data_IF_853743389265
#
_entry.id   IF_853743389265
#
_cell.length_a   1.000
_cell.length_b   1.000
_cell.length_c   1.000
_cell.angle_alpha   90.00
_cell.angle_beta   90.00
_cell.angle_gamma   90.00
#
_symmetry.space_group_name_H-M   'P 1'
#
loop_
_entity.id
_entity.type
_entity.pdbx_description
1 polymer ?
#
# COMPACT_ATOMS: atom_id res chain seq x y z
N UNK A 1 -7.73 10.94 -6.84
CA UNK A 1 -7.96 10.30 -8.09
C UNK A 1 -6.47 9.66 -8.84
N UNK A 2 -6.79 8.45 -9.88
CA UNK A 2 -5.46 7.70 -10.22
C UNK A 2 -5.51 7.57 -11.64
N UNK A 3 -4.19 8.14 -12.03
CA UNK A 3 -4.26 8.39 -13.86
C UNK A 3 -2.97 6.99 -14.46
N UNK A 4 -3.15 6.51 -14.94
CA UNK A 4 -2.03 5.74 -16.36
C UNK A 4 -2.71 6.04 -17.68
N UNK A 5 -1.67 6.89 -18.23
CA UNK A 5 -1.61 7.24 -19.56
C UNK A 5 -0.40 6.34 -20.56
N UNK A 6 -0.92 5.16 -21.30
CA UNK A 6 -0.28 4.32 -21.94
C UNK A 6 1.09 4.13 -21.29
N UNK A 7 0.77 3.72 -20.30
CA UNK A 7 1.72 3.07 -19.10
C UNK A 7 2.25 1.93 -19.75
N UNK A 8 3.90 1.66 -19.83
CA UNK A 8 4.59 0.90 -20.56
C UNK A 8 5.56 0.18 -19.41
N UNK A 9 6.07 -1.07 -18.67
CA UNK A 9 7.25 -0.90 -18.12
C UNK A 9 7.93 -2.74 -18.60
N UNK A 10 8.88 -2.71 -18.67
CA UNK A 10 10.08 -3.97 -19.62
C UNK A 10 10.64 -3.89 -18.04
N UNK A 11 10.96 -5.65 -18.03
CA UNK A 11 12.08 -6.33 -17.24
C UNK A 11 12.80 -6.93 -18.43
N UNK A 12 14.57 -6.55 -18.24
CA UNK A 12 15.38 -7.27 -19.40
C UNK A 12 14.92 -7.62 -20.85
N UNK A 13 14.18 -8.56 -21.27
CA UNK A 13 13.58 -8.90 -22.42
C UNK A 13 11.87 -8.80 -22.52
N UNK A 14 11.58 -8.56 -21.35
CA UNK A 14 10.32 -9.11 -21.22
C UNK A 14 9.41 -7.48 -20.94
N UNK A 15 8.00 -6.98 -21.96
CA UNK A 15 7.92 -5.96 -21.35
C UNK A 15 6.38 -6.85 -20.86
N UNK A 16 6.37 -5.95 -19.70
CA UNK A 16 4.77 -6.55 -18.33
C UNK A 16 3.66 -5.82 -18.91
N UNK A 17 4.00 -4.57 -18.63
CA UNK A 17 2.97 -3.60 -19.13
C UNK A 17 2.99 -2.90 -20.25
N UNK A 18 1.80 -3.03 -21.20
CA UNK A 18 1.77 -3.27 -22.79
C UNK A 18 1.67 -1.52 -23.41
N UNK A 19 1.44 -1.11 -22.52
CA UNK A 19 0.75 0.61 -22.89
C UNK A 19 -0.62 0.59 -21.72
N UNK A 20 -0.72 0.72 -20.64
CA UNK A 20 -1.74 0.62 -19.86
C UNK A 20 -2.85 2.41 -19.57
N UNK A 21 -3.83 1.96 -20.03
CA UNK A 21 -4.40 3.60 -20.11
C UNK A 21 -5.76 2.80 -18.71
N UNK A 22 -5.74 3.91 -17.41
CA UNK A 22 -6.58 3.33 -16.55
C UNK A 22 -6.60 4.91 -16.02
N UNK A 23 -8.09 4.83 -15.59
CA UNK A 23 -8.53 6.40 -14.69
C UNK A 23 -9.40 5.85 -13.45
N UNK A 24 -9.23 5.98 -12.37
CA UNK A 24 -10.02 5.88 -11.08
C UNK A 24 -10.48 6.84 -9.95
N UNK A 25 -11.43 7.25 -10.41
CA UNK A 25 -11.71 8.31 -9.79
C UNK A 25 -12.28 8.63 -8.33
N UNK A 26 -12.48 9.29 -7.39
CA UNK A 26 -12.18 9.32 -6.17
C UNK A 26 -13.61 8.44 -5.95
N UNK A 27 -13.85 7.56 -4.76
CA UNK A 27 -15.06 7.11 -4.32
C UNK A 27 -15.18 5.70 -5.03
N UNK A 28 -14.19 5.15 -6.37
CA UNK A 28 -14.28 4.12 -6.90
C UNK A 28 -13.89 3.00 -6.44
N UNK A 29 -14.41 1.64 -6.70
CA UNK A 29 -14.15 0.17 -6.07
C UNK A 29 -13.55 -0.42 -7.56
N UNK A 30 -12.15 -0.74 -7.50
CA UNK A 30 -11.94 -1.44 -8.73
C UNK A 30 -11.19 -2.63 -8.32
N UNK A 31 -10.96 -3.40 -8.91
CA UNK A 31 -10.20 -4.86 -8.65
C UNK A 31 -9.55 -5.17 -9.78
N UNK A 32 -8.31 -5.44 -9.93
CA UNK A 32 -7.56 -6.07 -10.73
C UNK A 32 -7.42 -7.09 -11.02
N UNK A 33 -8.15 -7.72 -12.09
CA UNK A 33 -8.25 -9.21 -12.27
C UNK A 33 -7.37 -9.68 -12.93
N UNK A 34 -6.62 -11.04 -13.37
CA UNK A 34 -6.22 -11.62 -14.25
C UNK A 34 -4.98 -12.41 -13.57
N UNK A 35 -4.38 -13.61 -14.13
CA UNK A 35 -3.35 -14.64 -14.07
C UNK A 35 -2.27 -14.02 -13.78
N UNK A 36 -1.74 -14.82 -12.98
CA UNK A 36 -0.18 -14.64 -12.25
C UNK A 36 1.29 -14.48 -13.47
N UNK A 37 1.60 -13.59 -12.71
CA UNK A 37 2.70 -12.40 -13.90
C UNK A 37 1.58 -11.80 -15.41
N UNK A 38 0.55 -11.34 -14.64
CA UNK A 38 -0.61 -10.44 -15.56
C UNK A 38 -0.21 -9.15 -15.89
N UNK A 39 1.18 -8.42 -14.56
CA UNK A 39 1.20 -7.33 -14.52
C UNK A 39 0.77 -6.74 -13.44
N UNK A 40 -0.51 -7.11 -12.53
CA UNK A 40 -0.98 -6.36 -11.38
C UNK A 40 0.25 -5.63 -10.33
N UNK A 41 0.73 -6.16 -9.88
CA UNK A 41 1.44 -6.06 -8.82
C UNK A 41 2.64 -4.87 -9.17
N UNK A 42 3.15 -5.14 -10.96
CA UNK A 42 3.95 -4.30 -11.24
C UNK A 42 3.10 -2.78 -11.53
N UNK A 43 2.05 -2.79 -12.05
CA UNK A 43 1.10 -1.92 -12.15
C UNK A 43 1.10 -1.15 -11.02
N UNK A 44 0.86 -1.55 -9.82
CA UNK A 44 0.45 -1.13 -8.27
C UNK A 44 1.93 -0.41 -7.97
N UNK A 45 3.24 -1.35 -8.04
CA UNK A 45 4.67 -0.49 -7.79
C UNK A 45 4.95 0.55 -8.31
N UNK A 46 4.62 0.87 -9.71
CA UNK A 46 4.73 1.46 -10.66
C UNK A 46 3.75 2.85 -9.96
N UNK A 47 2.47 3.06 -9.77
CA UNK A 47 1.68 3.46 -8.51
C UNK A 47 2.44 3.94 -7.60
N UNK A 48 3.02 3.19 -6.74
CA UNK A 48 3.77 3.77 -5.50
C UNK A 48 5.25 4.59 -5.62
N UNK A 49 5.68 4.24 -7.29
CA UNK A 49 6.80 5.06 -7.13
C UNK A 49 8.22 3.75 -7.10
N UNK A 50 8.07 2.91 -7.25
CA UNK A 50 8.90 1.89 -6.64
C UNK A 50 9.55 1.50 -8.35
N UNK A 51 8.92 1.52 -9.23
CA UNK A 51 9.27 0.85 -10.37
C UNK A 51 9.30 1.95 -11.88
N UNK A 52 10.22 2.54 -11.84
CA UNK A 52 10.24 3.60 -12.96
C UNK A 52 9.50 2.78 -14.75
N UNK A 53 8.53 3.59 -14.78
CA UNK A 53 7.40 3.13 -16.19
C UNK A 53 7.60 4.32 -17.65
N UNK A 54 7.76 3.98 -18.53
CA UNK A 54 7.18 4.88 -19.45
C UNK A 54 6.01 5.38 -19.72
N UNK A 55 5.13 6.54 -20.13
CA UNK A 55 3.94 7.06 -20.25
C UNK A 55 4.06 7.78 -18.88
N UNK A 56 2.52 8.39 -18.23
CA UNK A 56 2.70 8.93 -17.18
C UNK A 56 1.48 8.01 -16.04
N UNK A 57 1.81 8.24 -15.03
CA UNK A 57 1.27 7.96 -13.80
C UNK A 57 1.03 8.74 -12.57
N UNK A 58 -0.14 9.45 -12.39
CA UNK A 58 -0.81 10.44 -10.95
C UNK A 58 -1.07 9.87 -10.17
N UNK A 59 -1.07 10.44 -9.19
CA UNK A 59 -1.97 10.03 -8.02
C UNK A 59 -2.60 11.96 -7.55
N UNK A 60 -3.61 12.24 -7.51
CA UNK A 60 -4.11 13.66 -7.33
C UNK A 60 -2.82 14.57 -8.11
N UNK A 61 -2.57 14.29 -9.24
CA UNK A 61 -1.73 14.82 -9.95
C UNK A 61 -0.20 15.07 -9.78
N UNK A 62 0.07 14.19 -8.75
CA UNK A 62 1.39 14.04 -8.43
C UNK A 62 2.07 13.08 -9.51
N UNK A 63 3.67 12.89 -9.68
CA UNK A 63 3.97 12.09 -10.58
C UNK A 63 4.80 11.23 -9.87
N UNK A 64 4.85 10.29 -9.19
CA UNK A 64 5.45 9.18 -7.99
C UNK A 64 6.99 9.34 -8.71
N UNK A 65 7.13 9.21 -9.52
CA UNK A 65 8.52 9.64 -9.94
C UNK A 65 9.71 10.59 -9.31
N UNK A 66 8.61 11.73 -9.45
CA UNK A 66 8.93 13.37 -9.47
C UNK A 66 9.02 13.43 -8.13
N UNK A 67 8.07 13.07 -7.07
CA UNK A 67 7.48 13.06 -5.84
C UNK A 67 6.64 12.11 -4.95
N UNK A 68 7.76 11.46 -4.91
CA UNK A 68 7.38 9.81 -4.01
C UNK A 68 6.73 10.11 -2.73
N UNK A 69 7.37 11.31 -2.02
CA UNK A 69 7.02 11.09 -0.81
C UNK A 69 5.49 11.96 -0.52
N UNK A 70 5.03 12.58 -1.33
CA UNK A 70 3.57 12.82 -1.41
C UNK A 70 2.97 12.15 -1.97
N UNK A 71 3.17 11.49 -2.86
CA UNK A 71 2.05 10.49 -3.46
C UNK A 71 2.12 9.28 -2.00
N UNK A 72 3.18 8.92 -1.34
CA UNK A 72 2.77 8.06 -0.06
C UNK A 72 1.98 8.63 0.94
N UNK A 73 2.16 9.64 0.94
CA UNK A 73 1.19 10.48 2.16
C UNK A 73 -0.28 10.14 2.20
N UNK A 74 -0.71 10.30 0.20
CA UNK A 74 -2.07 9.80 -0.02
C UNK A 74 -2.45 8.78 -0.32
N UNK A 75 -1.66 7.52 -0.48
CA UNK A 75 -1.81 6.31 -0.68
C UNK A 75 -1.69 5.13 0.59
N UNK A 76 -2.81 4.61 1.09
CA UNK A 76 -2.91 3.55 1.47
C UNK A 76 -2.46 2.47 1.15
N UNK A 77 -1.16 1.75 1.35
CA UNK A 77 -0.67 0.34 0.50
C UNK A 77 -1.07 -0.98 1.36
N UNK A 78 -1.48 -1.93 1.43
CA UNK A 78 -1.31 -3.54 2.27
C UNK A 78 -0.32 -4.07 1.71
N UNK A 79 0.50 -4.73 2.02
CA UNK A 79 1.09 -5.62 0.80
C UNK A 79 0.38 -6.76 0.77
N UNK A 80 0.69 -7.77 0.43
CA UNK A 80 -0.13 -9.00 0.27
C UNK A 80 0.70 -9.84 0.98
N UNK A 81 1.85 -10.02 1.19
CA UNK A 81 3.35 -10.79 2.13
C UNK A 81 3.30 -9.67 2.92
N UNK A 82 3.09 -9.77 4.40
CA UNK A 82 3.06 -8.78 5.81
C UNK A 82 4.77 -9.10 5.87
N UNK A 83 5.40 -8.10 5.74
CA UNK A 83 7.03 -7.90 6.43
C UNK A 83 7.19 -8.36 7.57
N UNK A 84 8.86 -9.25 7.59
CA UNK A 84 9.20 -9.80 8.94
C UNK A 84 9.79 -8.99 9.54
N UNK A 85 8.79 -8.37 10.44
CA UNK A 85 9.34 -7.16 11.27
C UNK A 85 9.18 -7.55 12.89
N UNK A 86 9.97 -7.77 13.38
CA UNK A 86 10.25 -8.01 14.99
C UNK A 86 9.77 -7.21 15.88
N UNK A 87 9.21 -5.91 15.61
CA UNK A 87 8.81 -4.75 16.55
C UNK A 87 7.45 -5.44 17.19
N UNK A 88 7.27 -5.04 18.20
CA UNK A 88 6.09 -5.23 19.33
C UNK A 88 4.86 -4.26 18.46
N UNK A 89 3.78 -4.74 18.46
CA UNK A 89 2.36 -4.20 17.80
C UNK A 89 2.42 -2.86 18.40
N UNK A 90 2.31 -2.31 19.51
CA UNK A 90 2.45 -1.17 20.23
C UNK A 90 3.38 -0.05 19.72
N UNK A 91 4.61 -0.65 19.46
CA UNK A 91 5.61 0.19 18.54
C UNK A 91 5.30 0.37 17.68
N UNK A 92 5.08 -0.66 16.32
CA UNK A 92 4.40 -0.40 15.26
C UNK A 92 3.60 0.46 15.04
N UNK A 93 2.91 0.30 15.84
CA UNK A 93 1.31 1.83 15.38
C UNK A 93 1.84 2.81 15.99
N UNK A 94 2.80 3.26 17.16
CA UNK A 94 3.84 4.22 17.52
C UNK A 94 4.34 4.51 15.94
N UNK A 95 5.73 4.26 15.49
CA UNK A 95 5.95 4.22 14.76
C UNK A 95 5.45 4.69 13.46
N UNK A 96 4.85 3.96 13.18
CA UNK A 96 3.78 4.44 11.76
C UNK A 96 3.07 5.62 12.03
N UNK A 97 2.68 5.71 12.95
CA UNK A 97 1.68 7.33 13.53
C UNK A 97 3.08 7.97 13.08
N UNK A 98 3.98 8.33 13.63
CA UNK A 98 5.08 9.44 13.72
C UNK A 98 5.62 9.19 11.96
N UNK A 99 5.67 7.90 10.96
CA UNK A 99 5.82 8.66 9.69
C UNK A 99 4.89 9.16 8.64
N UNK A 100 3.27 8.74 8.67
CA UNK A 100 2.30 8.95 8.60
C UNK A 100 2.13 10.43 9.08
N UNK A 101 2.49 11.05 9.93
CA UNK A 101 2.22 12.13 10.55
C UNK A 101 0.27 12.39 11.18
N UNK A 102 0.07 10.93 11.55
CA UNK A 102 -1.16 10.51 12.03
C UNK A 102 -1.61 10.36 13.62
N UNK A 103 -2.58 9.48 13.97
CA UNK A 103 -2.52 9.47 15.58
C UNK A 103 -2.75 7.90 15.83
N UNK A 104 -1.82 7.54 16.40
CA UNK A 104 -1.50 6.20 17.20
C UNK A 104 -3.22 5.49 17.91
N UNK A 105 -4.22 6.45 18.31
CA UNK A 105 -5.03 6.13 19.05
C UNK A 105 -6.32 5.95 17.94
N UNK A 106 -6.16 6.80 16.74
CA UNK A 106 -7.27 6.08 15.79
C UNK A 106 -6.58 5.27 14.61
N UNK A 107 -5.26 4.85 14.94
CA UNK A 107 -4.87 3.80 14.22
C UNK A 107 -5.31 2.06 15.10
N UNK A 108 -5.44 2.79 16.66
CA UNK A 108 -5.63 1.77 17.52
C UNK A 108 -7.18 1.40 17.08
N UNK A 109 -7.66 2.32 17.66
CA UNK A 109 -9.49 2.08 17.43
C UNK A 109 -10.29 1.46 16.29
N UNK A 110 -9.34 1.89 14.65
CA UNK A 110 -9.38 1.01 13.51
C UNK A 110 -9.42 -0.18 13.70
N UNK A 111 -8.17 -0.75 14.56
CA UNK A 111 -7.68 -2.07 14.30
C UNK A 111 -8.68 -2.80 15.23
N UNK A 112 -9.23 -2.07 16.39
CA UNK A 112 -10.34 -2.69 17.09
C UNK A 112 -11.51 -2.93 16.72
N UNK A 113 -12.14 -1.86 15.62
CA UNK A 113 -13.14 -2.29 15.10
C UNK A 113 -13.10 -3.54 14.22
N UNK A 114 -11.92 -3.74 13.45
CA UNK A 114 -11.44 -4.84 12.58
C UNK A 114 -11.56 -5.81 13.76
N UNK A 115 -11.94 -6.18 14.73
CA UNK A 115 -11.99 -7.49 16.02
C UNK A 115 -10.70 -7.81 16.02
N UNK A 116 -9.51 -6.37 16.22
CA UNK A 116 -7.88 -7.22 17.08
C UNK A 116 -8.36 -6.38 18.20
N UNK A 117 -8.33 -7.26 19.24
CA UNK A 117 -7.63 -6.66 20.44
C UNK A 117 -6.10 -6.40 20.81
N UNK A 118 -5.88 -5.17 20.39
CA UNK A 118 -5.24 -4.44 20.11
C UNK A 118 -4.00 -4.42 21.94
N UNK A 119 -4.93 -4.03 22.83
CA UNK A 119 -4.24 -3.75 24.07
C UNK A 119 -3.92 -5.50 24.65
N UNK A 120 -4.56 -6.31 24.21
CA UNK A 120 -3.77 -7.72 24.61
C UNK A 120 -2.48 -7.78 24.09
N UNK A 121 -2.25 -7.68 22.57
CA UNK A 121 -1.35 -8.13 21.73
C UNK A 121 -0.45 -6.95 21.90
N UNK A 122 -0.22 -6.18 22.52
CA UNK A 122 0.40 -4.66 22.00
C UNK A 122 2.19 -5.09 22.84
N UNK A 123 2.28 -5.95 23.38
CA UNK A 123 3.78 -6.28 23.58
C UNK A 123 4.30 -7.93 22.67
N UNK A 124 3.24 -8.42 21.85
CA UNK A 124 3.75 -8.97 21.06
C UNK A 124 4.33 -8.63 20.02
N UNK A 125 5.36 -9.46 19.40
CA UNK A 125 6.03 -8.60 18.21
C UNK A 125 5.22 -9.47 16.90
N UNK A 126 5.03 -8.26 15.86
CA UNK A 126 4.45 -8.05 14.90
C UNK A 126 4.54 -9.91 14.10
N UNK A 127 5.44 -9.87 13.80
CA UNK A 127 6.00 -11.42 13.35
C UNK A 127 4.97 -12.59 13.94
N UNK A 128 4.75 -12.72 15.48
CA UNK A 128 4.52 -13.81 15.96
C UNK A 128 2.54 -13.56 16.08
N UNK A 129 1.98 -12.73 14.99
CA UNK A 129 0.73 -12.61 15.17
C UNK A 129 0.00 -13.60 13.90
N UNK A 130 -0.72 -14.16 13.86
CA UNK A 130 -1.47 -14.68 13.03
C UNK A 130 -1.56 -13.91 11.68
N UNK A 131 -1.66 -14.32 10.27
CA UNK A 131 -1.86 -13.76 8.94
C UNK A 131 -3.42 -12.84 9.01
N UNK A 132 -4.08 -13.48 9.76
CA UNK A 132 -5.61 -12.39 9.85
C UNK A 132 -5.15 -11.35 10.80
N UNK A 133 -4.31 -11.26 11.64
CA UNK A 133 -4.52 -10.52 12.97
C UNK A 133 -3.19 -9.37 12.34
N UNK A 134 -2.32 -9.60 11.68
CA UNK A 134 -1.37 -8.75 10.72
C UNK A 134 -1.72 -7.87 9.78
N UNK A 135 -2.58 -8.55 8.75
CA UNK A 135 -3.86 -8.23 7.42
C UNK A 135 -4.42 -6.74 8.46
N UNK A 136 -5.24 -7.43 9.55
CA UNK A 136 -6.17 -6.00 10.15
C UNK A 136 -5.41 -5.03 10.84
N UNK A 137 -4.14 -5.41 11.51
CA UNK A 137 -3.16 -3.96 11.89
C UNK A 137 -2.38 -3.67 10.61
N UNK A 138 -2.28 -4.12 9.67
CA UNK A 138 -2.08 -3.41 8.11
C UNK A 138 -2.82 -2.50 7.61
N UNK A 139 -4.32 -3.03 7.64
CA UNK A 139 -4.87 -2.43 7.61
C UNK A 139 -5.34 -0.93 8.01
N UNK A 140 -5.15 -1.08 9.75
CA UNK A 140 -5.58 -0.34 10.62
C UNK A 140 -3.96 1.21 10.42
N UNK A 141 -3.22 0.51 10.30
CA UNK A 141 -1.94 1.54 9.38
C UNK A 141 -2.79 2.47 8.29
N UNK A 142 -2.63 1.63 7.39
CA UNK A 142 -3.20 2.22 6.31
C UNK A 142 -4.18 3.31 5.55
N UNK A 143 -4.96 3.28 7.06
CA UNK A 143 -6.13 4.39 6.98
C UNK A 143 -6.37 5.23 7.62
#
# INVERSE_FOLDING_TARGET
MIEFNKVRKRFRRTEVLKGIDLSVSRGDRVALVGSNGAGKTTLIRCLLGEYNCTGEVRVDGVDPRQNRTDVLKRVGFVPQISPPLRMPVGQLIRFAAGVCESDSERMTAIAERLGLAVRQIRHQPFNKLSGGQKQKLLISIAL
#
